data_IF_938341308619
#
_entry.id   IF_938341308619
#
_cell.length_a   1.000
_cell.length_b   1.000
_cell.length_c   1.000
_cell.angle_alpha   90.00
_cell.angle_beta   90.00
_cell.angle_gamma   90.00
#
_symmetry.space_group_name_H-M   'P 1'
#
loop_
_entity.id
_entity.type
_entity.pdbx_description
1 polymer ?
#
# COMPACT_ATOMS: atom_id res chain seq x y z
N UNK A 1 16.95 11.99 -8.27
CA UNK A 1 16.45 12.03 -6.83
C UNK A 1 17.84 12.97 -6.14
N UNK A 2 17.04 14.65 -6.19
CA UNK A 2 17.79 15.00 -5.06
C UNK A 2 17.47 14.63 -3.74
N UNK A 3 18.13 14.83 -3.30
CA UNK A 3 17.95 14.70 -1.40
C UNK A 3 17.24 15.65 -1.02
N UNK A 4 16.28 15.68 -0.07
CA UNK A 4 15.59 16.88 0.58
C UNK A 4 16.59 17.02 1.58
N UNK A 5 17.04 17.82 1.84
CA UNK A 5 17.71 18.37 2.87
C UNK A 5 17.20 19.36 4.00
N UNK A 6 16.06 19.03 4.35
CA UNK A 6 14.73 18.58 5.24
C UNK A 6 13.91 18.07 5.58
N UNK A 7 14.12 17.75 7.17
CA UNK A 7 13.33 16.74 7.72
C UNK A 7 11.48 17.47 7.61
N UNK A 8 10.85 17.12 7.52
CA UNK A 8 9.27 17.80 7.39
C UNK A 8 8.67 17.01 8.78
N UNK A 9 8.00 17.61 9.96
CA UNK A 9 7.65 17.35 11.02
C UNK A 9 6.34 17.83 10.99
N UNK A 10 5.27 16.89 11.28
CA UNK A 10 3.41 17.10 11.58
C UNK A 10 3.35 16.55 12.51
N UNK A 11 2.36 17.79 13.45
CA UNK A 11 1.58 17.20 14.53
C UNK A 11 -0.20 17.34 13.62
N UNK A 12 -0.77 16.69 13.68
CA UNK A 12 -2.04 16.18 13.08
C UNK A 12 -3.10 15.36 14.19
N UNK A 13 -4.28 15.80 13.85
CA UNK A 13 -5.49 14.85 14.10
C UNK A 13 -6.30 14.48 13.25
N UNK A 14 -7.48 14.33 13.20
CA UNK A 14 -8.65 13.72 12.29
C UNK A 14 -9.81 14.22 12.82
N UNK A 15 -10.12 15.59 11.92
CA UNK A 15 -11.60 16.66 12.08
C UNK A 15 -12.82 15.01 11.60
N UNK A 16 -13.09 14.18 12.59
CA UNK A 16 -14.12 12.92 12.39
C UNK A 16 -15.39 13.60 10.96
N UNK A 17 -16.23 14.53 11.71
CA UNK A 17 -17.01 14.44 10.55
C UNK A 17 -17.06 15.01 9.23
N UNK A 18 -15.93 15.68 9.15
CA UNK A 18 -15.33 15.97 7.89
C UNK A 18 -14.24 15.02 7.14
N UNK A 19 -13.88 14.07 7.73
CA UNK A 19 -13.03 13.40 7.43
C UNK A 19 -11.49 13.71 6.77
N UNK A 20 -11.20 14.48 7.76
CA UNK A 20 -10.23 15.57 6.91
C UNK A 20 -9.38 16.02 7.55
N UNK A 21 -8.18 15.95 7.65
CA UNK A 21 -6.79 15.83 8.46
C UNK A 21 -7.19 17.58 8.95
N UNK A 22 -6.80 17.71 10.66
CA UNK A 22 -6.39 18.76 10.98
C UNK A 22 -5.47 18.69 11.16
N UNK A 23 -4.49 19.62 10.72
CA UNK A 23 -3.00 19.76 10.98
C UNK A 23 -2.45 20.96 12.27
N UNK A 24 -1.78 20.36 12.98
CA UNK A 24 -1.85 21.34 14.07
C UNK A 24 -0.34 21.98 14.20
N UNK A 25 0.58 21.77 13.73
CA UNK A 25 1.46 21.91 13.33
C UNK A 25 2.48 20.87 11.85
N UNK A 26 3.17 22.13 10.87
CA UNK A 26 3.64 21.22 10.21
C UNK A 26 5.29 22.53 9.85
N UNK A 27 5.95 22.05 10.34
CA UNK A 27 7.41 23.10 9.54
C UNK A 27 8.55 22.03 9.34
N UNK A 28 9.20 22.73 8.55
CA UNK A 28 11.02 22.18 8.26
C UNK A 28 11.57 22.67 8.65
N UNK A 29 12.84 21.19 9.33
CA UNK A 29 13.55 21.20 10.17
C UNK A 29 15.13 20.88 8.89
N UNK A 30 16.15 21.63 9.26
CA UNK A 30 17.59 21.19 8.66
C UNK A 30 17.63 19.87 8.96
N UNK A 31 17.94 18.78 7.90
CA UNK A 31 17.94 17.85 7.51
C UNK A 31 20.00 17.70 7.97
N UNK A 32 20.48 18.17 8.53
CA UNK A 32 22.19 18.18 9.19
C UNK A 32 23.07 16.53 8.82
N UNK A 33 22.16 15.35 9.07
CA UNK A 33 23.02 14.41 9.63
C UNK A 33 22.59 13.52 8.27
N UNK A 34 21.93 13.83 7.29
CA UNK A 34 21.17 13.53 6.03
C UNK A 34 20.59 12.10 6.58
N UNK A 35 19.67 12.35 7.18
CA UNK A 35 18.73 11.31 7.97
C UNK A 35 17.80 10.76 6.82
N UNK A 36 17.30 10.16 6.47
CA UNK A 36 16.07 9.31 5.82
C UNK A 36 15.35 8.24 6.53
N UNK A 37 13.76 8.76 6.24
CA UNK A 37 13.13 7.72 7.13
C UNK A 37 11.87 8.82 7.70
N UNK A 38 10.84 7.21 8.48
CA UNK A 38 9.78 8.69 8.46
C UNK A 38 9.87 7.19 9.97
N UNK A 39 9.25 8.67 11.34
CA UNK A 39 8.82 8.54 12.75
C UNK A 39 7.70 8.73 13.00
N UNK A 40 6.79 7.94 13.49
CA UNK A 40 5.49 7.85 14.05
C UNK A 40 5.54 8.05 15.70
N UNK A 41 4.78 8.75 15.92
CA UNK A 41 4.60 9.02 17.29
C UNK A 41 2.90 8.86 17.26
N UNK A 42 2.10 7.85 18.48
CA UNK A 42 0.71 7.74 18.78
C UNK A 42 0.33 7.71 20.00
N UNK A 43 -0.39 8.86 20.66
CA UNK A 43 -0.58 8.15 21.98
C UNK A 43 -1.48 7.57 21.82
N UNK A 44 -2.13 6.07 22.47
CA UNK A 44 -2.88 5.20 22.54
C UNK A 44 -3.04 4.37 23.82
N UNK A 45 -4.78 4.56 24.20
CA UNK A 45 -5.06 3.69 25.76
C UNK A 45 -4.52 2.38 25.52
N UNK A 46 -3.88 1.38 26.55
CA UNK A 46 -3.77 0.22 26.33
C UNK A 46 -3.66 -0.05 26.82
N UNK A 47 -3.93 -1.89 27.28
CA UNK A 47 -3.11 -2.76 28.55
C UNK A 47 -2.00 -3.18 28.03
N UNK A 48 -0.76 -2.90 28.83
CA UNK A 48 0.45 -3.56 28.66
C UNK A 48 0.70 -5.20 28.74
N UNK A 49 0.03 -5.52 30.23
CA UNK A 49 0.22 -6.75 30.93
C UNK A 49 -0.40 -8.21 30.23
N UNK A 50 -2.16 -7.31 29.35
CA UNK A 50 -2.58 -8.70 28.96
C UNK A 50 -1.83 -8.90 27.71
N UNK A 51 -1.39 -7.93 26.67
CA UNK A 51 -1.33 -7.82 25.46
C UNK A 51 0.08 -7.88 25.24
N UNK A 52 1.13 -8.16 26.19
CA UNK A 52 2.70 -8.41 25.93
C UNK A 52 2.46 -9.41 24.84
N UNK A 53 2.62 -10.65 25.39
CA UNK A 53 2.21 -12.32 24.89
C UNK A 53 2.74 -12.02 22.96
N UNK A 54 1.11 -11.46 22.77
CA UNK A 54 0.51 -11.67 20.97
C UNK A 54 1.40 -10.16 21.02
N UNK A 55 1.84 -8.80 20.67
CA UNK A 55 2.66 -7.93 20.30
C UNK A 55 4.33 -9.01 20.09
N UNK A 56 4.94 -9.42 21.43
CA UNK A 56 6.24 -10.30 21.11
C UNK A 56 5.65 -11.23 19.97
N UNK A 57 4.74 -12.00 19.99
CA UNK A 57 4.75 -13.13 18.67
C UNK A 57 4.14 -12.36 17.46
N UNK A 58 3.92 -11.33 17.31
CA UNK A 58 3.72 -11.04 16.12
C UNK A 58 5.05 -10.23 15.27
N UNK A 59 5.92 -9.45 16.51
CA UNK A 59 7.25 -9.41 16.21
C UNK A 59 8.55 -10.63 15.78
N UNK A 60 7.94 -11.11 16.49
CA UNK A 60 8.94 -12.82 16.46
C UNK A 60 8.34 -13.21 15.28
N UNK A 61 7.44 -13.27 14.23
CA UNK A 61 6.55 -13.96 12.96
C UNK A 61 6.85 -12.72 12.04
N UNK A 62 7.23 -11.49 12.44
CA UNK A 62 8.08 -10.37 11.47
C UNK A 62 9.34 -11.54 11.10
N UNK A 63 9.95 -10.76 12.27
CA UNK A 63 11.27 -11.53 12.21
C UNK A 63 11.67 -12.50 11.57
N UNK A 64 10.97 -13.94 11.38
CA UNK A 64 10.93 -15.06 10.48
C UNK A 64 10.86 -14.80 9.17
N UNK A 65 9.99 -14.11 9.17
CA UNK A 65 9.19 -13.66 7.46
C UNK A 65 10.19 -12.74 6.50
N UNK A 66 10.69 -11.82 7.48
CA UNK A 66 11.68 -10.61 6.69
C UNK A 66 13.02 -10.40 7.50
N UNK A 67 13.78 -11.45 7.03
CA UNK A 67 15.34 -11.53 7.48
C UNK A 67 16.24 -10.98 6.99
N UNK A 68 15.80 -10.28 6.65
CA UNK A 68 16.76 -8.60 5.54
C UNK A 68 16.15 -8.07 6.44
N UNK A 69 15.63 -7.48 7.46
CA UNK A 69 14.80 -6.16 8.23
C UNK A 69 15.81 -6.93 9.92
N UNK A 70 16.14 -5.69 10.41
CA UNK A 70 16.35 -5.52 12.10
C UNK A 70 15.15 -5.15 12.30
N UNK A 71 15.04 -5.47 13.89
CA UNK A 71 13.98 -5.03 14.82
C UNK A 71 14.93 -4.56 16.45
N UNK A 72 14.32 -3.48 16.56
CA UNK A 72 13.90 -3.21 17.84
C UNK A 72 13.15 -2.52 18.50
N UNK A 73 13.01 -3.76 19.28
CA UNK A 73 11.64 -3.10 20.83
C UNK A 73 11.71 -3.03 21.55
N UNK A 74 11.38 -2.03 22.33
CA UNK A 74 11.48 -1.54 23.37
C UNK A 74 10.60 -0.84 24.01
N UNK A 75 10.22 -1.60 25.01
CA UNK A 75 9.13 -1.25 26.11
C UNK A 75 9.54 -0.36 27.20
N UNK A 76 9.02 0.48 27.65
CA UNK A 76 9.65 1.48 29.03
C UNK A 76 8.42 1.74 29.88
N UNK A 77 8.55 1.08 30.93
CA UNK A 77 7.62 1.69 32.21
C UNK A 77 8.10 2.50 32.92
N UNK A 78 6.73 3.13 33.69
CA UNK A 78 7.60 3.81 35.18
C UNK A 78 8.63 3.15 36.02
N UNK A 79 8.41 2.13 36.05
CA UNK A 79 9.19 1.08 37.11
C UNK A 79 9.70 0.04 36.22
N UNK A 80 11.56 0.66 36.39
CA UNK A 80 12.59 0.36 35.23
C UNK A 80 12.78 -1.52 35.07
N UNK A 81 12.39 -2.44 36.46
CA UNK A 81 12.45 -3.47 36.30
C UNK A 81 11.28 -4.38 35.35
N UNK A 82 10.40 -3.42 34.89
CA UNK A 82 9.24 -3.76 33.94
C UNK A 82 10.01 -3.24 32.24
N UNK A 83 10.84 -2.53 32.35
CA UNK A 83 11.30 -2.56 30.81
C UNK A 83 12.45 -3.62 29.95
N UNK A 84 11.00 -3.68 29.07
CA UNK A 84 11.93 -5.06 27.77
C UNK A 84 12.57 -4.20 26.61
N UNK A 85 13.54 -4.99 26.32
CA UNK A 85 14.26 -4.83 25.21
C UNK A 85 14.24 -6.15 24.69
N UNK A 86 14.32 -5.73 23.17
CA UNK A 86 14.45 -7.18 22.14
C UNK A 86 15.07 -6.43 21.08
N UNK A 87 15.63 -7.22 20.66
CA UNK A 87 16.70 -7.42 19.60
C UNK A 87 16.12 -8.14 18.53
N UNK A 88 15.61 -8.40 17.20
CA UNK A 88 16.01 -8.92 16.01
C UNK A 88 16.91 -8.61 15.33
N UNK A 89 17.88 -9.97 15.04
CA UNK A 89 18.93 -9.58 14.16
C UNK A 89 18.64 -9.97 12.76
N UNK A 90 18.91 -9.05 11.94
CA UNK A 90 18.98 -9.46 10.51
C UNK A 90 20.05 -10.75 10.53
N UNK A 91 19.17 -11.24 9.64
CA UNK A 91 19.89 -12.86 8.84
C UNK A 91 20.16 -12.81 7.57
N UNK A 92 20.26 -11.67 6.75
CA UNK A 92 20.68 -11.87 5.10
C UNK A 92 20.40 -10.58 5.10
N UNK A 93 21.90 -10.12 4.08
CA UNK A 93 21.77 -8.86 3.36
C UNK A 93 20.91 -9.00 1.71
N UNK A 94 20.35 -10.39 1.57
CA UNK A 94 19.73 -10.18 0.00
C UNK A 94 18.51 -10.04 0.29
N UNK A 95 17.86 -8.93 -0.03
CA UNK A 95 16.70 -8.23 -0.42
C UNK A 95 15.43 -8.85 -1.39
N UNK A 96 14.49 -9.86 -1.22
CA UNK A 96 13.40 -9.49 -2.26
C UNK A 96 13.23 -8.86 -3.40
N UNK A 97 13.34 -9.19 -4.73
CA UNK A 97 12.62 -8.30 -5.75
C UNK A 97 11.49 -7.40 -5.76
N UNK A 98 11.68 -6.15 -5.58
CA UNK A 98 10.85 -4.86 -5.47
C UNK A 98 9.71 -5.31 -6.43
N UNK A 99 8.25 -5.43 -5.85
CA UNK A 99 6.95 -5.63 -6.36
C UNK A 99 6.87 -4.42 -7.78
N UNK A 100 6.66 -4.88 -8.78
CA UNK A 100 5.95 -3.95 -9.83
C UNK A 100 4.68 -4.09 -9.51
N UNK A 101 4.11 -2.80 -9.92
CA UNK A 101 3.11 -2.48 -9.95
C UNK A 101 2.57 -3.14 -11.66
N UNK A 102 1.76 -3.99 -11.47
CA UNK A 102 1.04 -5.02 -12.88
C UNK A 102 -0.60 -4.57 -13.22
N UNK A 103 -0.90 -4.77 -14.24
CA UNK A 103 -2.19 -4.26 -14.71
C UNK A 103 -3.04 -5.36 -14.24
N UNK A 104 -4.25 -4.92 -14.16
CA UNK A 104 -5.57 -5.49 -13.78
C UNK A 104 -5.64 -7.17 -14.77
N UNK A 105 -5.97 -7.98 -14.07
CA UNK A 105 -6.20 -9.32 -14.45
C UNK A 105 -7.65 -9.23 -15.08
N UNK A 106 -8.19 -9.33 -15.98
CA UNK A 106 -9.37 -9.90 -16.71
C UNK A 106 -10.43 -10.49 -15.62
N UNK A 107 -9.77 -11.69 -15.41
CA UNK A 107 -10.87 -12.55 -14.36
C UNK A 107 -10.97 -11.56 -12.79
N UNK A 108 -10.49 -10.80 -12.24
CA UNK A 108 -10.21 -9.88 -10.84
C UNK A 108 -10.92 -8.95 -11.22
N UNK A 109 -11.82 -8.40 -12.35
CA UNK A 109 -12.01 -6.77 -12.13
C UNK A 109 -13.67 -7.33 -12.04
N UNK A 110 -14.12 -6.01 -11.40
CA UNK A 110 -15.62 -5.80 -11.25
C UNK A 110 -16.36 -4.62 -11.88
N UNK A 111 -17.33 -4.06 -12.39
CA UNK A 111 -17.92 -3.17 -12.96
C UNK A 111 -18.06 -1.93 -12.28
N UNK A 112 -17.43 -2.22 -11.12
CA UNK A 112 -16.73 -0.64 -10.80
C UNK A 112 -15.79 -0.19 -11.35
N UNK A 113 -14.47 -1.36 -11.53
CA UNK A 113 -13.19 -0.82 -11.59
C UNK A 113 -13.43 -0.90 -12.89
N UNK A 114 -13.79 -1.39 -13.74
CA UNK A 114 -14.33 -1.22 -15.32
C UNK A 114 -14.68 0.25 -15.78
N UNK A 115 -16.05 1.16 -14.59
CA UNK A 115 -16.18 2.05 -14.89
C UNK A 115 -14.95 3.08 -14.56
N UNK A 116 -14.41 3.02 -14.02
CA UNK A 116 -13.16 3.79 -13.30
C UNK A 116 -12.67 3.96 -14.32
N UNK A 117 -11.88 2.87 -14.93
CA UNK A 117 -10.79 2.80 -15.71
C UNK A 117 -11.36 3.48 -17.03
N UNK A 118 -12.76 3.43 -17.45
CA UNK A 118 -13.01 4.26 -18.85
C UNK A 118 -12.82 5.22 -18.34
N UNK A 119 -13.20 5.68 -17.54
CA UNK A 119 -13.53 7.00 -17.50
C UNK A 119 -11.98 8.14 -16.90
N UNK A 120 -10.98 7.22 -16.33
CA UNK A 120 -9.78 7.94 -16.23
C UNK A 120 -8.81 7.63 -17.49
N UNK A 121 -9.45 6.36 -17.84
CA UNK A 121 -8.70 6.47 -19.76
C UNK A 121 -8.71 7.68 -20.18
N UNK A 122 -7.25 8.29 -20.92
CA UNK A 122 -6.73 8.92 -21.84
C UNK A 122 -7.45 8.22 -23.60
N UNK A 123 -7.44 6.84 -23.30
CA UNK A 123 -7.48 6.09 -24.46
C UNK A 123 -8.85 6.16 -25.44
N UNK A 124 -9.16 6.82 -26.65
CA UNK A 124 -10.77 7.03 -27.63
C UNK A 124 -11.30 5.62 -27.53
N UNK A 125 -10.36 4.79 -28.09
CA UNK A 125 -10.37 2.76 -28.57
C UNK A 125 -10.58 2.49 -27.63
N UNK A 126 -12.02 1.30 -27.73
CA UNK A 126 -11.20 -0.16 -26.55
C UNK A 126 -10.62 -0.90 -26.91
N UNK A 127 -10.10 -1.33 -28.10
CA UNK A 127 -8.80 -1.86 -28.24
C UNK A 127 -7.95 -1.25 -27.82
N UNK A 128 -7.76 -0.16 -27.59
CA UNK A 128 -6.67 0.64 -26.94
C UNK A 128 -6.68 0.34 -25.45
N UNK A 129 -7.85 0.85 -24.50
CA UNK A 129 -8.23 0.59 -23.72
C UNK A 129 -7.97 -0.72 -23.52
N UNK A 130 -8.22 -1.46 -23.76
CA UNK A 130 -8.57 -3.20 -23.11
C UNK A 130 -6.97 -3.79 -23.30
N UNK A 131 -5.98 -3.43 -24.03
CA UNK A 131 -4.62 -3.73 -24.53
C UNK A 131 -3.86 -3.23 -23.59
N UNK A 132 -4.15 -1.42 -23.27
CA UNK A 132 -3.71 -0.70 -22.18
C UNK A 132 -3.82 -1.43 -21.12
N UNK A 133 -4.97 -1.25 -20.30
CA UNK A 133 -5.38 -2.20 -19.24
C UNK A 133 -5.53 -3.00 -18.64
N UNK A 134 -5.72 -4.23 -19.66
CA UNK A 134 -5.77 -5.50 -19.55
C UNK A 134 -4.84 -6.57 -20.49
N UNK A 135 -4.08 -5.98 -21.38
CA UNK A 135 -3.21 -7.07 -22.00
C UNK A 135 -3.42 -7.13 -23.64
N UNK A 136 -2.78 -8.22 -23.75
CA UNK A 136 -2.50 -7.45 -25.72
C UNK A 136 -3.40 -8.33 -26.33
N UNK A 137 -4.05 -9.39 -25.71
CA UNK A 137 -5.48 -10.37 -26.58
C UNK A 137 -6.44 -9.63 -26.91
N UNK A 138 -6.96 -7.95 -27.17
CA UNK A 138 -8.39 -7.44 -27.42
C UNK A 138 -7.66 -7.22 -29.19
N UNK A 139 -9.28 -7.22 -29.84
CA UNK A 139 -8.99 -6.76 -31.10
C UNK A 139 -10.79 -5.96 -31.45
N UNK A 140 -10.54 -5.03 -31.58
CA UNK A 140 -11.97 -3.90 -32.49
C UNK A 140 -12.10 -2.28 -32.08
N UNK A 141 -12.79 -1.89 -33.73
CA UNK A 141 -12.44 -0.53 -33.33
C UNK A 141 -14.02 0.33 -32.79
N UNK A 142 -14.06 0.73 -31.15
CA UNK A 142 -15.50 1.22 -30.86
C UNK A 142 -14.82 2.47 -29.89
N UNK A 143 -15.16 3.65 -29.75
CA UNK A 143 -15.09 4.39 -28.96
C UNK A 143 -15.26 3.77 -27.31
N UNK A 144 -14.32 4.25 -26.36
CA UNK A 144 -15.22 3.88 -25.21
C UNK A 144 -15.30 4.30 -24.31
N UNK A 145 -15.99 5.88 -23.93
CA UNK A 145 -16.15 6.48 -23.20
C UNK A 145 -17.87 6.80 -23.68
N UNK A 146 -18.06 6.21 -24.34
CA UNK A 146 -19.62 6.38 -25.22
C UNK A 146 -20.11 4.71 -25.19
N UNK A 147 -19.57 4.04 -23.79
CA UNK A 147 -19.89 2.67 -23.26
C UNK A 147 -21.28 2.93 -22.48
N UNK A 148 -22.77 2.00 -23.06
CA UNK A 148 -23.70 1.97 -22.08
C UNK A 148 -23.34 0.96 -20.60
N UNK A 149 -24.40 1.31 -19.68
CA UNK A 149 -24.25 0.22 -18.44
C UNK A 149 -24.22 -1.11 -18.53
N UNK A 150 -25.33 -1.32 -19.89
CA UNK A 150 -25.43 -2.92 -20.18
C UNK A 150 -24.63 -3.17 -21.11
N UNK A 151 -23.81 -2.30 -21.51
CA UNK A 151 -22.62 -2.84 -22.30
C UNK A 151 -21.28 -3.01 -21.17
N UNK A 152 -21.24 -2.50 -20.59
CA UNK A 152 -20.06 -2.43 -19.28
C UNK A 152 -20.81 -3.94 -18.50
N UNK A 153 -21.93 -4.09 -18.42
CA UNK A 153 -22.03 -5.48 -17.78
C UNK A 153 -22.13 -6.61 -18.75
N UNK A 154 -22.41 -6.19 -20.07
CA UNK A 154 -22.03 -8.01 -20.77
C UNK A 154 -19.98 -7.88 -20.72
N UNK A 155 -19.87 -6.51 -20.82
CA UNK A 155 -18.26 -7.08 -21.05
C UNK A 155 -17.74 -7.70 -19.62
N UNK A 156 -18.25 -7.74 -18.33
CA UNK A 156 -17.79 -8.09 -17.26
C UNK A 156 -18.35 -9.24 -17.28
N UNK A 157 -19.72 -9.71 -17.69
CA UNK A 157 -19.93 -11.12 -18.12
C UNK A 157 -19.07 -12.14 -19.04
N UNK A 158 -18.83 -11.61 -20.22
CA UNK A 158 -17.58 -11.81 -21.04
C UNK A 158 -16.35 -12.30 -20.19
N UNK A 159 -15.79 -11.55 -18.88
CA UNK A 159 -14.74 -11.50 -18.63
C UNK A 159 -14.46 -12.69 -17.96
N UNK A 160 -16.25 -13.24 -17.03
CA UNK A 160 -16.42 -13.98 -16.21
C UNK A 160 -16.47 -15.49 -16.92
N UNK A 161 -16.58 -15.42 -18.17
CA UNK A 161 -17.08 -16.32 -19.10
C UNK A 161 -15.26 -17.18 -19.78
N UNK A 162 -15.35 -16.26 -19.91
CA UNK A 162 -13.66 -16.25 -20.69
C UNK A 162 -12.60 -16.93 -19.92
N UNK A 163 -11.93 -17.84 -20.39
CA UNK A 163 -10.72 -18.07 -20.08
C UNK A 163 -9.67 -17.92 -20.57
N UNK A 164 -8.57 -17.25 -18.95
CA UNK A 164 -7.59 -16.12 -19.24
C UNK A 164 -6.64 -17.02 -18.81
N UNK A 165 -5.57 -16.95 -19.03
CA UNK A 165 -3.90 -17.67 -18.42
C UNK A 165 -4.02 -16.68 -17.09
N UNK A 166 -3.06 -17.78 -16.21
CA UNK A 166 -3.22 -17.42 -14.99
C UNK A 166 -2.31 -15.62 -14.48
N UNK A 167 -2.54 -14.89 -13.65
CA UNK A 167 -1.59 -13.94 -13.66
C UNK A 167 -0.11 -13.78 -13.64
N UNK A 168 0.81 -13.21 -14.08
CA UNK A 168 1.91 -12.58 -13.98
C UNK A 168 2.50 -13.04 -12.19
N UNK A 169 3.26 -14.12 -11.86
CA UNK A 169 3.96 -13.24 -10.57
C UNK A 169 4.93 -12.69 -10.49
N UNK A 170 5.04 -12.44 -11.41
CA UNK A 170 6.75 -10.76 -11.77
C UNK A 170 6.21 -9.36 -11.32
#
# INVERSE_FOLDING_TARGET
DEGQNYISFCRLDIHIHKNVPHVHLHEKRENKDHWHGAEIQVIIEGNWTTHRSKILHYMRQMAVITPYAQFLFRFLSDAADKNLTIRFARRTDVMPPVPLQTKHHPSAVDLLLIKRLIAETTKQNLLQFLQREMGPDFSAKMTVKSLTSQQIVRIHQLFRQAKFDDPSGN
#
